data_IF_968684600083
#
_entry.id   IF_968684600083
#
_cell.length_a   1.000
_cell.length_b   1.000
_cell.length_c   1.000
_cell.angle_alpha   90.00
_cell.angle_beta   90.00
_cell.angle_gamma   90.00
#
_symmetry.space_group_name_H-M   'P 1'
#
loop_
_entity.id
_entity.type
_entity.pdbx_description
1 polymer ?
#
# COMPACT_ATOMS: atom_id res chain seq x y z
N UNK A 1 -5.92 17.36 -20.95
CA UNK A 1 -7.33 16.79 -21.11
C UNK A 1 -8.17 16.02 -20.43
N UNK A 2 -9.20 16.33 -20.16
CA UNK A 2 -10.00 15.45 -19.27
C UNK A 2 -10.29 14.15 -19.40
N UNK A 3 -10.02 12.91 -18.91
CA UNK A 3 -10.79 11.62 -19.69
C UNK A 3 -11.49 11.48 -18.91
N UNK A 4 -12.91 11.62 -20.07
CA UNK A 4 -14.07 11.38 -19.13
C UNK A 4 -14.65 9.81 -20.03
N UNK A 5 -14.57 8.84 -18.49
CA UNK A 5 -15.28 7.78 -18.94
C UNK A 5 -16.43 8.15 -20.15
N UNK A 6 -16.71 7.40 -20.90
CA UNK A 6 -17.53 7.39 -21.84
C UNK A 6 -19.05 6.87 -21.65
N UNK A 7 -19.60 7.17 -21.08
CA UNK A 7 -20.79 7.26 -20.54
C UNK A 7 -21.63 8.65 -21.28
N UNK A 8 -22.48 8.42 -22.23
CA UNK A 8 -23.43 9.41 -22.97
C UNK A 8 -24.29 9.21 -21.78
N UNK A 9 -25.03 10.51 -22.04
CA UNK A 9 -26.38 10.88 -21.75
C UNK A 9 -27.47 10.38 -21.54
N UNK A 10 -27.05 9.41 -22.71
CA UNK A 10 -28.22 8.82 -23.27
C UNK A 10 -28.28 7.30 -22.60
N UNK A 11 -27.81 6.83 -22.05
CA UNK A 11 -27.18 5.71 -20.94
C UNK A 11 -28.07 5.65 -19.70
N UNK A 12 -28.72 7.16 -19.21
CA UNK A 12 -29.55 7.03 -17.88
C UNK A 12 -31.03 7.19 -18.85
N UNK A 13 -31.34 7.45 -19.69
CA UNK A 13 -32.99 8.13 -20.34
C UNK A 13 -34.03 6.71 -20.17
N UNK A 14 -33.89 5.69 -19.64
CA UNK A 14 -34.80 4.76 -18.91
C UNK A 14 -35.08 5.13 -17.50
N UNK A 15 -34.79 5.62 -16.89
CA UNK A 15 -35.66 5.51 -15.30
C UNK A 15 -36.61 7.43 -15.65
N UNK A 16 -37.84 6.74 -15.91
CA UNK A 16 -38.58 7.89 -16.07
C UNK A 16 -39.33 7.71 -14.49
N UNK A 17 -39.29 9.05 -13.94
CA UNK A 17 -39.54 9.58 -12.42
C UNK A 17 -41.09 8.74 -12.21
N UNK A 18 -41.47 8.10 -11.27
CA UNK A 18 -42.46 7.42 -10.96
C UNK A 18 -41.81 7.74 -9.28
N UNK A 19 -42.70 8.52 -8.58
CA UNK A 19 -42.61 9.05 -7.16
C UNK A 19 -43.47 8.01 -6.64
N UNK A 20 -42.85 6.62 -5.90
CA UNK A 20 -43.99 5.79 -4.87
C UNK A 20 -42.54 5.49 -3.59
N UNK A 21 -43.30 5.93 -2.25
CA UNK A 21 -42.20 5.82 -0.93
C UNK A 21 -42.68 4.52 -0.63
N UNK A 22 -41.41 3.75 -1.80
CA UNK A 22 -41.09 2.27 -1.28
C UNK A 22 -39.74 2.39 -0.74
N UNK A 23 -39.18 3.14 -0.51
CA UNK A 23 -37.46 2.87 -0.28
C UNK A 23 -37.17 2.26 1.26
N UNK A 24 -38.01 1.53 2.26
CA UNK A 24 -37.38 0.80 3.21
C UNK A 24 -37.81 -0.18 3.23
N UNK A 25 -38.17 -0.93 2.16
CA UNK A 25 -38.18 -2.26 2.32
C UNK A 25 -37.81 -3.26 1.53
N UNK A 26 -36.57 -2.52 0.35
CA UNK A 26 -35.94 -3.71 -0.04
C UNK A 26 -34.85 -3.51 0.55
N UNK A 27 -33.92 -2.66 1.35
CA UNK A 27 -32.71 -2.88 2.36
C UNK A 27 -33.07 -3.99 2.95
N UNK A 28 -34.61 -4.35 3.65
CA UNK A 28 -34.92 -5.73 4.47
C UNK A 28 -34.90 -6.71 3.85
N UNK A 29 -34.93 -6.53 2.31
CA UNK A 29 -35.09 -8.03 1.96
C UNK A 29 -33.89 -8.77 1.53
N UNK A 30 -32.78 -7.63 1.28
CA UNK A 30 -31.64 -8.30 1.12
C UNK A 30 -30.94 -8.88 2.17
N UNK A 31 -31.22 -8.22 3.45
CA UNK A 31 -30.89 -8.84 4.68
C UNK A 31 -32.01 -10.03 5.04
N UNK A 32 -32.81 -10.14 4.83
CA UNK A 32 -33.34 -11.86 5.06
C UNK A 32 -32.87 -12.96 3.96
N UNK A 33 -32.76 -12.28 2.71
CA UNK A 33 -32.17 -13.60 1.72
C UNK A 33 -30.66 -14.26 2.13
N UNK A 34 -29.61 -13.01 2.49
CA UNK A 34 -28.29 -13.70 3.44
C UNK A 34 -28.79 -14.12 4.65
N UNK A 35 -29.73 -14.33 5.44
CA UNK A 35 -29.94 -14.76 7.13
C UNK A 35 -30.75 -16.39 6.60
N UNK A 36 -31.00 -16.13 5.28
CA UNK A 36 -31.61 -17.65 5.00
C UNK A 36 -30.19 -18.97 4.47
N UNK A 37 -28.83 -18.31 4.39
CA UNK A 37 -28.25 -19.24 4.26
C UNK A 37 -27.23 -19.57 5.34
N UNK A 38 -27.52 -18.76 6.73
CA UNK A 38 -26.91 -19.34 7.64
C UNK A 38 -28.07 -20.29 8.72
N UNK A 39 -29.11 -20.41 8.62
CA UNK A 39 -29.92 -20.80 9.26
C UNK A 39 -30.11 -22.46 8.85
N UNK A 40 -29.26 -23.32 7.93
CA UNK A 40 -29.11 -24.54 7.77
C UNK A 40 -27.80 -25.42 8.13
N UNK A 41 -27.77 -26.30 9.40
CA UNK A 41 -27.74 -27.12 10.01
C UNK A 41 -26.48 -26.23 10.92
N UNK A 42 -26.50 -26.69 12.10
CA UNK A 42 -24.84 -26.64 13.79
C UNK A 42 -23.95 -27.75 13.00
N UNK A 43 -23.37 -27.08 11.41
CA UNK A 43 -22.14 -27.33 11.28
C UNK A 43 -21.33 -26.12 11.88
N UNK A 44 -20.39 -26.60 12.81
CA UNK A 44 -19.37 -25.83 13.23
C UNK A 44 -18.87 -25.76 12.30
N UNK A 45 -18.81 -24.58 11.86
CA UNK A 45 -18.14 -24.16 10.20
C UNK A 45 -16.80 -23.87 11.01
N UNK A 46 -15.92 -24.56 11.20
CA UNK A 46 -14.17 -24.48 11.23
C UNK A 46 -14.01 -23.27 10.72
N UNK A 47 -13.44 -22.13 11.08
CA UNK A 47 -12.90 -20.98 9.84
C UNK A 47 -12.09 -21.29 9.14
N UNK A 48 -12.56 -21.09 7.71
CA UNK A 48 -11.34 -21.83 6.59
C UNK A 48 -10.43 -20.84 6.79
N UNK A 49 -9.31 -21.43 6.79
CA UNK A 49 -7.93 -21.12 6.91
C UNK A 49 -7.86 -20.35 5.39
N UNK A 50 -7.97 -19.53 5.27
CA UNK A 50 -7.52 -18.50 3.66
C UNK A 50 -6.19 -18.50 3.42
N UNK A 51 -5.37 -18.88 4.27
CA UNK A 51 -3.86 -18.60 3.89
C UNK A 51 -3.59 -20.48 3.73
N UNK A 52 -4.08 -21.38 4.24
CA UNK A 52 -3.74 -22.64 3.63
C UNK A 52 -4.19 -23.05 2.66
N UNK A 53 -5.57 -22.56 2.47
CA UNK A 53 -6.64 -22.64 1.02
C UNK A 53 -5.55 -22.54 -0.04
N UNK A 54 -5.10 -20.96 -0.06
CA UNK A 54 -4.41 -20.56 -1.20
C UNK A 54 -3.38 -21.60 -2.08
N UNK A 55 -3.83 -22.20 -3.32
CA UNK A 55 -2.97 -22.62 -4.35
C UNK A 55 -1.52 -21.95 -4.82
N UNK A 56 -0.37 -22.30 -4.06
CA UNK A 56 0.80 -21.56 -4.42
C UNK A 56 1.45 -22.20 -5.66
N UNK A 57 1.80 -21.99 -6.93
CA UNK A 57 2.52 -21.93 -7.88
C UNK A 57 3.78 -21.46 -8.39
N UNK A 58 4.68 -21.95 -9.15
CA UNK A 58 6.22 -21.20 -9.18
C UNK A 58 5.69 -19.99 -9.69
N UNK A 59 4.90 -19.37 -10.71
CA UNK A 59 4.44 -18.13 -10.67
C UNK A 59 4.13 -16.96 -9.93
N UNK A 60 3.63 -17.81 -9.20
CA UNK A 60 2.40 -16.29 -7.99
C UNK A 60 3.23 -17.22 -6.74
N UNK A 61 4.59 -17.83 -6.69
CA UNK A 61 4.79 -17.73 -5.51
C UNK A 61 5.76 -16.78 -5.11
N UNK A 62 5.56 -15.92 -3.56
CA UNK A 62 6.10 -14.99 -2.74
C UNK A 62 7.72 -14.90 -2.97
N UNK A 63 8.20 -13.73 -3.78
CA UNK A 63 9.89 -13.69 -3.57
C UNK A 63 9.95 -12.31 -3.40
N UNK A 64 10.89 -12.23 -2.74
CA UNK A 64 11.80 -11.11 -2.04
C UNK A 64 12.89 -10.65 -3.10
N UNK A 65 12.81 -9.00 -3.14
CA UNK A 65 13.00 -8.68 -4.21
C UNK A 65 14.08 -6.89 -3.77
N UNK A 66 15.22 -7.57 -4.61
CA UNK A 66 17.00 -6.60 -3.98
C UNK A 66 16.34 -5.30 -4.93
N UNK A 67 16.33 -4.07 -3.94
CA UNK A 67 16.46 -2.60 -4.82
C UNK A 67 17.07 -2.33 -5.73
N UNK A 68 18.81 -2.62 -5.30
CA UNK A 68 19.47 -2.46 -6.41
C UNK A 68 19.04 -3.15 -7.79
N UNK A 69 18.56 -4.39 -7.64
CA UNK A 69 18.25 -5.42 -8.80
C UNK A 69 17.43 -4.46 -9.69
N UNK A 70 15.83 -3.87 -9.05
CA UNK A 70 14.76 -3.25 -9.65
C UNK A 70 15.56 -2.00 -10.41
N UNK A 71 16.35 -0.99 -9.34
CA UNK A 71 16.61 0.01 -9.79
C UNK A 71 17.94 0.01 -11.33
N UNK A 72 18.59 -1.28 -11.05
CA UNK A 72 19.16 -1.27 -12.58
C UNK A 72 18.39 -1.75 -13.56
N UNK A 73 17.21 -1.84 -13.69
CA UNK A 73 16.18 -2.29 -15.01
C UNK A 73 16.18 -0.93 -15.06
N UNK A 74 15.61 0.28 -14.46
CA UNK A 74 15.17 1.79 -14.73
C UNK A 74 16.55 2.78 -15.01
N UNK A 75 17.68 1.95 -14.96
CA UNK A 75 18.76 3.23 -15.10
C UNK A 75 18.93 3.92 -17.01
N UNK A 76 18.99 4.65 -17.23
CA UNK A 76 19.25 5.41 -18.43
C UNK A 76 17.38 5.59 -18.94
N UNK A 77 17.23 5.41 -18.28
CA UNK A 77 15.12 5.69 -18.81
C UNK A 77 14.89 6.84 -18.09
N UNK A 78 14.28 7.94 -19.42
CA UNK A 78 13.52 8.95 -18.84
C UNK A 78 12.18 8.52 -18.43
N UNK A 79 11.26 8.65 -17.38
CA UNK A 79 10.05 8.60 -17.15
C UNK A 79 9.49 9.72 -16.96
N UNK A 80 8.14 10.38 -17.29
CA UNK A 80 7.34 11.09 -16.93
C UNK A 80 6.46 11.05 -15.58
N UNK A 81 5.74 12.20 -14.97
CA UNK A 81 5.05 11.57 -14.08
C UNK A 81 4.06 13.14 -13.96
N UNK A 82 2.61 12.48 -12.95
CA UNK A 82 2.29 14.03 -12.83
C UNK A 82 2.28 14.24 -11.31
N UNK A 83 1.94 15.09 -10.81
CA UNK A 83 1.29 15.37 -9.20
C UNK A 83 0.17 15.53 -9.20
N UNK A 84 -0.39 15.22 -7.89
CA UNK A 84 -1.92 15.16 -7.57
C UNK A 84 -2.04 15.70 -6.01
N UNK A 85 -2.92 16.75 -6.16
CA UNK A 85 -2.98 17.05 -4.21
C UNK A 85 -4.40 16.05 -3.67
N UNK A 86 -4.15 15.80 -3.04
CA UNK A 86 -4.80 15.13 -2.34
C UNK A 86 -6.08 15.88 -1.53
N UNK A 87 -7.58 15.61 -1.37
CA UNK A 87 -8.29 16.74 -0.78
C UNK A 87 -7.64 17.37 0.45
N UNK A 88 -6.72 16.98 1.20
CA UNK A 88 -6.10 17.57 2.56
C UNK A 88 -5.00 18.47 1.98
N UNK A 89 -4.91 18.30 0.68
CA UNK A 89 -3.97 19.40 0.37
C UNK A 89 -2.58 18.42 0.17
N UNK A 90 -2.35 17.30 0.64
CA UNK A 90 -1.11 16.96 0.20
C UNK A 90 -0.45 16.27 -0.90
N UNK A 91 0.75 16.54 -1.69
CA UNK A 91 0.80 16.68 -2.59
C UNK A 91 1.42 15.43 -2.85
N UNK A 92 1.52 14.59 -3.84
CA UNK A 92 2.06 13.51 -3.90
C UNK A 92 2.24 13.46 -5.86
N UNK A 93 3.54 12.85 -6.05
CA UNK A 93 3.85 12.00 -7.65
C UNK A 93 3.29 10.89 -7.93
N UNK A 94 3.17 10.41 -8.88
CA UNK A 94 3.02 9.01 -9.53
C UNK A 94 3.40 9.16 -11.47
N UNK A 95 3.91 8.07 -11.26
CA UNK A 95 4.43 7.95 -12.62
C UNK A 95 3.27 7.98 -13.79
N UNK A 96 3.40 8.35 -14.65
CA UNK A 96 1.67 8.05 -16.25
C UNK A 96 2.03 7.00 -16.11
N UNK A 97 0.76 6.41 -16.53
CA UNK A 97 0.46 4.87 -16.98
C UNK A 97 0.79 4.82 -18.91
N UNK A 98 0.89 5.70 -18.99
CA UNK A 98 1.16 5.82 -20.00
C UNK A 98 2.62 6.11 -20.50
N UNK A 99 3.61 6.30 -19.67
CA UNK A 99 4.77 6.00 -19.49
C UNK A 99 5.56 4.88 -19.88
N UNK A 100 4.38 4.57 -18.79
CA UNK A 100 4.80 2.38 -18.09
C UNK A 100 4.38 1.85 -19.70
N UNK A 101 2.90 2.21 -19.70
CA UNK A 101 2.82 1.11 -21.08
C UNK A 101 3.88 1.36 -22.22
N UNK A 102 4.25 2.07 -23.03
CA UNK A 102 5.22 3.05 -23.57
C UNK A 102 7.06 2.04 -23.29
N UNK A 103 7.25 2.03 -21.96
CA UNK A 103 8.45 1.44 -21.58
C UNK A 103 8.25 -0.14 -21.65
N UNK A 104 6.83 -0.51 -21.37
CA UNK A 104 6.26 -2.33 -21.45
C UNK A 104 6.20 -2.27 -23.32
N UNK A 105 6.21 -2.01 -24.21
CA UNK A 105 6.05 -1.74 -25.50
C UNK A 105 7.20 -2.12 -26.17
N UNK A 106 8.60 -0.98 -25.90
CA UNK A 106 9.67 -1.27 -26.06
C UNK A 106 10.54 -2.01 -25.48
N UNK A 107 10.32 -3.06 -24.06
CA UNK A 107 10.60 -4.24 -23.83
C UNK A 107 10.51 -5.36 -24.61
N UNK A 108 9.12 -5.91 -25.01
CA UNK A 108 8.30 -6.46 -26.11
C UNK A 108 9.05 -6.15 -27.10
N UNK A 109 9.07 -5.29 -27.57
CA UNK A 109 9.90 -5.25 -29.01
C UNK A 109 11.32 -6.45 -29.21
N UNK A 110 11.95 -5.73 -28.20
CA UNK A 110 13.52 -6.17 -27.99
C UNK A 110 13.26 -8.05 -27.08
N UNK A 111 12.23 -8.41 -26.74
CA UNK A 111 12.53 -9.72 -26.67
C UNK A 111 11.60 -10.31 -27.56
N UNK A 112 10.80 -10.29 -28.52
CA UNK A 112 10.19 -10.69 -29.51
C UNK A 112 11.39 -11.28 -30.65
N UNK A 113 12.10 -10.25 -30.85
CA UNK A 113 13.91 -10.24 -31.30
C UNK A 113 14.55 -11.72 -30.60
N UNK A 114 14.19 -11.77 -29.62
CA UNK A 114 14.90 -12.77 -28.98
C UNK A 114 14.93 -14.42 -28.72
N UNK A 115 13.66 -14.48 -28.40
CA UNK A 115 12.89 -15.65 -27.88
C UNK A 115 11.30 -15.57 -28.31
N UNK A 116 10.39 -16.31 -28.94
CA UNK A 116 9.29 -16.41 -29.67
C UNK A 116 8.39 -17.20 -27.84
N UNK A 117 7.50 -16.23 -27.69
CA UNK A 117 6.17 -16.64 -27.31
C UNK A 117 6.40 -16.37 -25.34
N UNK A 118 6.25 -15.21 -24.91
CA UNK A 118 6.24 -15.08 -24.00
C UNK A 118 4.51 -14.30 -23.65
N UNK A 119 3.93 -14.66 -23.14
CA UNK A 119 2.63 -14.19 -22.94
C UNK A 119 2.10 -13.62 -21.48
N UNK A 120 2.94 -12.65 -21.10
CA UNK A 120 2.87 -12.09 -20.06
C UNK A 120 2.12 -10.92 -19.93
N UNK A 121 1.88 -9.80 -18.17
CA UNK A 121 1.23 -9.11 -18.51
C UNK A 121 1.27 -7.78 -19.23
N UNK A 122 2.51 -7.88 -20.01
CA UNK A 122 2.37 -6.67 -21.25
C UNK A 122 1.42 -6.88 -21.96
N UNK A 123 0.31 -7.61 -22.86
CA UNK A 123 0.02 -8.08 -23.74
C UNK A 123 -1.74 -7.74 -23.37
N UNK A 124 -2.11 -7.89 -21.64
CA UNK A 124 -3.18 -7.65 -21.41
C UNK A 124 -3.02 -5.93 -21.27
N UNK A 125 -2.08 -5.27 -20.78
CA UNK A 125 -1.64 -3.18 -21.08
C UNK A 125 -1.69 -2.72 -22.21
N UNK A 126 -1.52 -3.60 -23.44
CA UNK A 126 -1.14 -3.25 -24.99
C UNK A 126 -2.12 -3.47 -25.70
N UNK A 127 -3.33 -4.10 -25.58
CA UNK A 127 -4.32 -4.89 -26.21
C UNK A 127 -5.50 -3.92 -25.71
N UNK A 128 -5.74 -3.16 -27.30
CA UNK A 128 -6.73 -1.88 -26.92
C UNK A 128 -8.60 -2.48 -27.51
N UNK A 129 -8.27 -3.56 -27.85
CA UNK A 129 -8.90 -4.66 -28.43
C UNK A 129 -9.93 -5.27 -27.21
N UNK A 130 -9.07 -5.85 -26.48
CA UNK A 130 -9.73 -6.72 -24.71
C UNK A 130 -10.34 -5.41 -24.25
N UNK A 131 -11.53 -5.54 -23.94
CA UNK A 131 -12.35 -4.84 -22.81
C UNK A 131 -11.49 -4.14 -21.57
N UNK A 132 -11.64 -2.92 -21.73
CA UNK A 132 -10.76 -2.52 -20.68
C UNK A 132 -10.73 -3.09 -18.84
N UNK A 133 -10.57 -4.00 -19.00
CA UNK A 133 -10.43 -4.89 -17.63
C UNK A 133 -9.27 -4.49 -16.64
N UNK A 134 -9.33 -3.39 -15.95
CA UNK A 134 -8.28 -3.13 -15.15
C UNK A 134 -7.76 -4.28 -14.14
N UNK A 135 -9.19 -5.56 -14.08
CA UNK A 135 -8.36 -6.58 -13.43
C UNK A 135 -8.37 -7.81 -13.91
N UNK A 136 -7.21 -9.03 -14.67
CA UNK A 136 -7.04 -9.78 -14.39
C UNK A 136 -7.18 -11.29 -13.38
N UNK A 137 -8.26 -11.74 -12.85
CA UNK A 137 -7.62 -12.77 -11.39
C UNK A 137 -6.51 -13.86 -11.82
N UNK A 138 -5.56 -13.96 -11.10
CA UNK A 138 -3.98 -14.28 -11.20
C UNK A 138 -3.37 -14.45 -12.01
N UNK A 139 -3.52 -13.06 -12.94
CA UNK A 139 -2.56 -12.63 -14.08
C UNK A 139 -2.13 -11.25 -13.82
N UNK A 140 -3.47 -10.14 -13.27
CA UNK A 140 -3.12 -8.75 -13.71
C UNK A 140 -4.16 -8.40 -12.64
N UNK A 141 -3.70 -7.40 -10.91
CA UNK A 141 -4.55 -7.56 -10.02
C UNK A 141 -4.93 -5.55 -10.14
N UNK A 142 -4.75 -5.07 -11.24
CA UNK A 142 -4.83 -3.47 -10.99
C UNK A 142 -3.94 -2.66 -10.34
N UNK A 143 -2.56 -3.01 -9.99
CA UNK A 143 -1.03 -2.04 -9.78
C UNK A 143 -0.70 -0.84 -10.47
N UNK A 144 -1.04 -0.80 -11.55
CA UNK A 144 0.07 0.06 -12.19
C UNK A 144 -1.06 1.84 -11.99
N UNK A 145 -2.38 1.26 -12.08
CA UNK A 145 -3.43 2.55 -11.84
C UNK A 145 -3.28 2.92 -10.01
N UNK A 146 -3.59 3.98 -10.03
CA UNK A 146 -3.93 4.93 -8.21
C UNK A 146 -5.72 4.76 -8.39
N UNK A 147 -5.68 4.05 -7.25
CA UNK A 147 -7.19 3.75 -6.82
C UNK A 147 -7.26 5.08 -5.95
N UNK A 148 -8.76 5.69 -5.58
CA UNK A 148 -9.20 6.17 -5.30
C UNK A 148 -8.50 6.44 -3.36
N UNK A 149 -8.87 4.98 -2.92
CA UNK A 149 -8.89 4.98 -1.38
C UNK A 149 -7.09 5.27 -1.16
N UNK A 150 -6.32 4.89 -2.09
CA UNK A 150 -4.62 5.33 -1.42
C UNK A 150 -4.83 6.70 -1.54
N UNK A 151 -5.31 8.07 -1.80
CA UNK A 151 -5.49 8.91 -1.47
C UNK A 151 -5.69 9.54 0.16
N UNK A 152 -6.84 8.42 0.07
CA UNK A 152 -7.67 8.56 1.33
C UNK A 152 -6.64 7.60 2.47
N UNK A 153 -5.86 7.22 2.42
CA UNK A 153 -4.58 6.75 2.95
C UNK A 153 -3.85 7.48 3.23
N UNK A 154 -3.11 8.44 2.17
CA UNK A 154 -2.26 9.52 2.79
C UNK A 154 -3.36 10.50 3.33
N UNK A 155 -4.26 10.98 3.57
CA UNK A 155 -4.87 11.83 4.32
C UNK A 155 -4.72 11.14 5.70
N UNK A 156 -4.59 10.08 5.67
CA UNK A 156 -4.65 9.17 7.39
C UNK A 156 -3.94 9.39 7.60
N UNK A 157 -2.68 9.06 7.19
CA UNK A 157 -1.11 9.39 7.14
C UNK A 157 -1.26 10.43 7.88
N UNK A 158 -1.25 11.81 7.01
CA UNK A 158 -0.78 13.21 7.49
C UNK A 158 -1.38 13.43 9.00
N UNK A 159 -3.03 12.99 8.79
CA UNK A 159 -3.19 13.01 10.42
C UNK A 159 -2.48 12.67 11.50
N UNK A 160 -2.44 11.42 11.05
CA UNK A 160 -1.51 10.24 12.00
C UNK A 160 0.10 10.80 12.56
N UNK A 161 0.47 11.68 11.61
CA UNK A 161 2.44 12.20 11.88
C UNK A 161 1.66 13.31 12.32
N UNK A 162 0.80 14.42 12.18
CA UNK A 162 0.34 15.66 12.33
C UNK A 162 -0.28 15.89 14.20
N UNK A 163 -0.89 14.89 14.15
CA UNK A 163 -1.51 14.88 15.67
C UNK A 163 -3.13 15.32 15.58
N UNK A 164 -3.67 14.99 16.32
CA UNK A 164 -5.08 15.44 16.77
C UNK A 164 -5.07 16.73 17.32
N UNK A 165 -5.87 17.65 17.26
CA UNK A 165 -5.49 19.30 17.93
C UNK A 165 -5.49 19.00 19.62
N UNK A 166 -5.33 18.21 20.04
CA UNK A 166 -4.96 18.03 22.12
C UNK A 166 -3.48 18.33 22.17
N UNK A 167 -4.13 19.67 22.69
CA UNK A 167 -2.48 20.34 23.46
C UNK A 167 -1.64 19.54 24.48
N UNK A 168 -1.89 18.18 23.99
CA UNK A 168 -0.43 17.29 24.83
C UNK A 168 0.78 17.85 24.44
N UNK A 169 1.77 18.10 24.48
CA UNK A 169 3.43 18.14 24.52
C UNK A 169 3.92 17.14 24.50
N UNK A 170 3.12 15.65 23.96
CA UNK A 170 3.69 14.64 23.38
C UNK A 170 4.67 14.81 21.93
N UNK A 171 5.89 14.18 21.58
CA UNK A 171 6.66 14.11 20.80
C UNK A 171 6.28 12.70 20.47
N UNK A 172 5.64 12.46 20.52
CA UNK A 172 4.91 11.26 19.73
C UNK A 172 4.53 10.80 17.99
N UNK A 173 4.37 12.62 17.76
CA UNK A 173 3.79 12.37 16.28
C UNK A 173 4.48 11.72 15.36
N UNK A 174 5.84 11.91 14.91
CA UNK A 174 7.08 11.44 14.61
C UNK A 174 7.43 10.12 14.77
N UNK A 175 6.59 9.32 15.27
CA UNK A 175 6.74 8.10 15.80
C UNK A 175 6.21 7.15 14.26
N UNK A 176 5.61 7.23 14.12
CA UNK A 176 5.37 6.67 12.51
C UNK A 176 6.21 6.30 11.68
N UNK A 177 7.08 7.54 11.38
CA UNK A 177 7.85 7.38 10.45
C UNK A 177 9.63 7.14 11.45
N UNK A 178 9.46 6.04 12.13
CA UNK A 178 10.44 5.60 12.94
C UNK A 178 9.40 3.84 12.96
N UNK A 179 8.78 3.78 12.33
CA UNK A 179 8.33 2.16 12.78
C UNK A 179 8.49 0.84 11.29
N UNK A 180 8.24 0.35 11.43
CA UNK A 180 8.14 -0.96 10.73
C UNK A 180 6.55 -1.30 9.71
N UNK A 181 6.97 -1.15 8.32
CA UNK A 181 5.68 -1.38 8.33
C UNK A 181 5.33 -1.88 6.82
N UNK A 182 4.09 -2.64 7.14
CA UNK A 182 4.21 -3.04 5.22
C UNK A 182 3.02 -2.56 4.34
N UNK A 183 2.84 -2.92 3.38
CA UNK A 183 1.93 -2.22 2.55
C UNK A 183 1.92 -3.38 1.49
N UNK A 184 0.29 -4.16 1.88
CA UNK A 184 -0.32 -5.28 0.91
C UNK A 184 -0.96 -4.72 0.11
N UNK A 185 -0.38 -4.43 -1.16
CA UNK A 185 -1.21 -4.60 -2.32
C UNK A 185 -0.79 -2.80 -2.79
N UNK A 186 0.27 -2.96 -2.72
CA UNK A 186 0.89 -1.40 -2.59
C UNK A 186 0.35 -0.69 -3.98
N UNK A 187 0.71 -1.58 -5.04
CA UNK A 187 0.73 -1.19 -6.28
C UNK A 187 1.41 0.08 -6.57
N UNK A 188 0.63 1.49 -7.06
CA UNK A 188 0.95 2.75 -7.15
C UNK A 188 2.14 2.92 -5.76
N UNK A 189 1.97 2.63 -4.29
CA UNK A 189 2.70 2.72 -3.30
C UNK A 189 2.42 4.26 -2.82
N UNK A 190 1.42 4.95 -3.11
CA UNK A 190 1.38 6.45 -2.92
C UNK A 190 1.55 6.62 -1.10
N UNK A 191 0.64 5.77 -0.52
CA UNK A 191 0.49 5.87 0.93
C UNK A 191 2.14 5.75 1.65
N UNK A 192 2.77 4.63 1.32
CA UNK A 192 4.57 4.46 1.47
C UNK A 192 5.51 5.86 0.98
N UNK A 193 4.96 6.21 -0.45
CA UNK A 193 5.78 7.36 -0.77
C UNK A 193 5.37 8.62 0.12
N UNK A 194 4.66 8.77 0.51
CA UNK A 194 4.03 10.28 1.06
C UNK A 194 4.84 9.70 2.36
N UNK A 195 5.08 8.83 3.40
CA UNK A 195 5.59 8.37 4.49
C UNK A 195 7.30 8.32 4.33
N UNK A 196 7.64 8.14 3.17
CA UNK A 196 9.55 8.15 2.92
C UNK A 196 9.64 9.87 2.14
N UNK A 197 8.63 10.43 1.85
CA UNK A 197 8.37 12.02 1.63
C UNK A 197 8.71 12.60 2.88
N UNK A 198 7.90 12.62 4.31
CA UNK A 198 7.49 12.78 5.43
C UNK A 198 9.06 13.04 6.11
N UNK A 199 9.45 11.71 6.16
CA UNK A 199 10.93 11.16 6.99
C UNK A 199 11.93 11.88 6.28
N UNK A 200 11.98 12.14 4.74
CA UNK A 200 13.44 13.38 4.23
C UNK A 200 12.46 14.37 4.75
N UNK A 201 11.77 14.94 4.86
CA UNK A 201 11.60 16.60 5.14
C UNK A 201 11.84 16.63 6.83
N UNK A 202 11.00 15.37 7.48
CA UNK A 202 11.67 15.87 9.05
C UNK A 202 13.08 16.00 9.08
N UNK A 203 13.62 14.88 8.35
CA UNK A 203 14.93 14.74 8.77
C UNK A 203 16.04 16.41 8.01
N UNK A 204 15.36 17.32 7.34
CA UNK A 204 15.80 18.32 6.57
C UNK A 204 15.40 19.62 7.32
N UNK A 205 14.63 19.59 8.28
CA UNK A 205 13.59 20.54 9.26
C UNK A 205 14.56 20.52 10.28
N UNK A 206 15.32 19.30 10.56
CA UNK A 206 15.30 18.73 11.78
C UNK A 206 16.93 19.36 12.41
N UNK A 207 17.88 19.83 11.00
CA UNK A 207 19.16 20.18 11.27
C UNK A 207 19.83 19.15 12.26
N UNK A 208 19.60 18.37 12.23
CA UNK A 208 20.46 16.96 13.14
C UNK A 208 20.63 15.93 12.32
N UNK A 209 22.48 15.18 11.90
CA UNK A 209 22.41 14.09 11.76
C UNK A 209 21.63 13.08 13.03
N UNK A 210 21.18 12.38 12.55
CA UNK A 210 20.38 11.67 13.57
C UNK A 210 21.72 11.04 14.50
N UNK A 211 21.39 10.90 15.67
CA UNK A 211 22.17 9.81 16.72
C UNK A 211 21.68 8.49 16.48
N UNK A 212 23.07 7.55 15.87
CA UNK A 212 22.88 6.22 16.23
C UNK A 212 22.42 5.30 16.89
N UNK A 213 20.84 6.02 17.72
CA UNK A 213 20.11 5.72 18.59
C UNK A 213 18.64 5.46 17.99
N UNK A 214 18.57 6.25 16.49
CA UNK A 214 16.96 6.54 16.44
C UNK A 214 16.82 5.55 15.97
N UNK A 215 15.19 4.88 15.71
CA UNK A 215 15.07 3.49 15.09
C UNK A 215 14.22 4.33 13.56
N UNK A 216 14.92 3.64 13.00
CA UNK A 216 15.10 4.16 11.11
C UNK A 216 13.66 3.47 10.57
N UNK A 217 13.05 4.37 9.87
CA UNK A 217 11.51 3.68 8.96
C UNK A 217 12.20 2.43 7.92
N UNK A 218 11.43 1.52 8.25
CA UNK A 218 11.03 0.36 7.26
C UNK A 218 9.99 0.27 6.62
N UNK A 219 9.95 0.16 5.47
CA UNK A 219 9.37 -0.08 4.18
C UNK A 219 8.94 -1.29 3.70
N UNK A 220 8.28 -2.07 3.99
CA UNK A 220 7.71 -3.61 2.91
C UNK A 220 6.61 -3.16 2.13
N UNK A 221 7.17 -3.43 0.87
CA UNK A 221 5.81 -2.59 0.16
C UNK A 221 5.81 -4.39 -0.81
N UNK A 222 4.54 -4.69 -0.97
CA UNK A 222 4.11 -5.87 -1.43
C UNK A 222 3.13 -5.89 -2.41
N UNK A 223 2.81 -6.18 -3.56
CA UNK A 223 2.58 -6.05 -5.02
C UNK A 223 2.16 -8.01 -5.53
N UNK A 224 1.21 -8.33 -6.21
CA UNK A 224 1.10 -9.69 -6.65
C UNK A 224 1.81 -9.42 -8.43
N UNK A 225 1.79 -8.21 -8.92
CA UNK A 225 3.10 -8.01 -9.91
C UNK A 225 4.63 -7.51 -9.53
N UNK A 226 5.27 -8.59 -9.72
CA UNK A 226 6.42 -7.92 -10.14
C UNK A 226 6.72 -6.96 -11.11
N UNK A 227 6.11 -6.66 -11.92
CA UNK A 227 6.36 -5.36 -13.02
C UNK A 227 5.44 -4.35 -12.51
N UNK A 228 4.77 -3.84 -11.33
CA UNK A 228 4.27 -3.42 -10.61
C UNK A 228 5.24 -2.61 -10.22
N UNK A 229 5.86 -3.38 -9.30
CA UNK A 229 7.04 -3.24 -7.84
C UNK A 229 7.95 -2.62 -8.70
N UNK A 230 8.50 -3.03 -9.82
CA UNK A 230 9.91 -2.06 -10.85
C UNK A 230 9.40 -0.96 -11.03
N UNK A 231 8.16 -1.34 -12.20
CA UNK A 231 7.51 -0.16 -13.49
C UNK A 231 6.88 1.33 -12.50
N UNK A 232 5.98 1.09 -11.51
CA UNK A 232 5.22 2.24 -10.97
C UNK A 232 6.12 2.11 -9.21
N UNK A 233 6.43 1.45 -8.44
CA UNK A 233 6.43 1.34 -7.05
C UNK A 233 7.52 1.94 -6.88
N UNK A 234 8.78 1.63 -7.17
CA UNK A 234 10.04 1.91 -6.86
C UNK A 234 10.42 3.22 -8.13
N UNK A 235 9.94 3.58 -8.82
CA UNK A 235 9.77 5.06 -9.82
C UNK A 235 9.19 5.98 -8.73
N UNK A 236 7.84 5.91 -8.36
CA UNK A 236 7.10 6.27 -7.32
C UNK A 236 7.95 6.90 -6.10
N UNK A 237 8.45 5.63 -5.33
CA UNK A 237 9.46 6.31 -4.26
C UNK A 237 10.92 7.48 -4.54
N UNK A 238 11.29 7.15 -6.03
CA UNK A 238 12.55 7.60 -6.19
C UNK A 238 12.24 9.11 -6.19
N UNK A 239 11.04 9.56 -7.15
CA UNK A 239 10.15 10.62 -7.72
C UNK A 239 9.89 11.73 -5.91
N UNK A 240 9.59 10.79 -5.46
CA UNK A 240 9.04 11.21 -4.03
C UNK A 240 10.45 11.79 -3.36
N UNK A 241 11.49 11.12 -3.10
CA UNK A 241 12.83 11.25 -2.74
C UNK A 241 13.35 12.60 -3.63
N UNK A 242 13.38 12.67 -4.90
CA UNK A 242 13.97 13.45 -5.49
C UNK A 242 12.84 14.72 -5.41
N UNK A 243 11.87 15.07 -4.64
CA UNK A 243 11.23 15.87 -4.77
C UNK A 243 11.73 16.23 -3.40
N UNK A 244 12.77 15.92 -2.63
CA UNK A 244 12.91 16.54 -1.88
C UNK A 244 14.28 17.63 -1.86
N UNK A 245 15.40 17.09 -2.48
CA UNK A 245 16.86 17.41 -2.83
C UNK A 245 16.49 19.04 -3.53
N UNK A 246 17.50 19.95 -3.83
CA UNK A 246 17.59 21.15 -4.06
C UNK A 246 17.21 20.75 -5.45
N UNK A 247 16.80 22.38 -6.20
CA UNK A 247 16.95 21.93 -8.11
C UNK A 247 18.30 21.96 -8.44
N UNK A 248 19.27 22.77 -8.02
CA UNK A 248 20.70 22.52 -8.44
C UNK A 248 21.50 21.11 -8.35
N UNK A 249 21.31 20.61 -6.95
CA UNK A 249 21.59 19.26 -7.04
C UNK A 249 21.11 18.06 -7.69
N UNK A 250 19.56 18.47 -8.44
CA UNK A 250 18.81 17.16 -9.08
C UNK A 250 19.20 17.49 -10.37
N UNK A 251 19.82 18.92 -10.44
CA UNK A 251 20.10 19.09 -12.03
C UNK A 251 21.23 18.35 -12.40
N UNK A 252 22.58 18.39 -11.45
CA UNK A 252 23.84 17.37 -11.61
C UNK A 252 23.06 16.35 -11.40
N UNK A 253 22.37 15.67 -10.84
CA UNK A 253 21.99 14.21 -10.71
C UNK A 253 21.49 13.74 -11.82
N UNK A 254 20.51 14.10 -12.88
CA UNK A 254 20.42 13.85 -14.21
C UNK A 254 21.19 14.60 -15.35
N UNK A 255 22.10 15.23 -15.54
CA UNK A 255 22.51 15.98 -16.49
C UNK A 255 23.49 14.75 -16.83
N UNK A 256 23.58 14.22 -18.52
CA UNK A 256 24.25 13.26 -18.72
C UNK A 256 25.77 13.96 -19.07
N UNK A 257 26.87 13.59 -18.78
CA UNK A 257 28.22 14.09 -18.76
C UNK A 257 28.55 14.58 -20.67
N UNK A 258 27.81 14.75 -21.16
CA UNK A 258 28.07 15.05 -22.45
C UNK A 258 27.78 16.30 -23.17
N UNK A 259 27.32 17.02 -21.87
CA UNK A 259 26.79 18.79 -22.54
C UNK A 259 27.83 19.40 -21.73
N UNK A 260 28.77 18.99 -22.91
CA UNK A 260 29.97 20.69 -23.03
C UNK A 260 29.20 21.91 -24.15
N UNK A 261 28.20 21.51 -24.40
CA UNK A 261 27.52 22.19 -25.55
C UNK A 261 27.18 23.47 -24.31
N UNK A 262 28.26 24.48 -23.98
CA UNK A 262 27.72 25.64 -23.54
C UNK A 262 27.47 26.62 -24.42
N UNK A 263 26.02 26.68 -25.11
CA UNK A 263 25.55 27.77 -25.66
C UNK A 263 24.91 28.61 -24.56
N UNK A 264 25.84 30.11 -24.47
CA UNK A 264 25.85 31.24 -23.73
C UNK A 264 24.20 31.81 -23.96
N UNK A 265 23.14 31.37 -23.48
CA UNK A 265 21.89 31.78 -23.95
C UNK A 265 21.38 32.10 -22.31
N UNK A 266 20.91 33.17 -22.03
CA UNK A 266 20.32 34.25 -20.76
C UNK A 266 19.61 33.32 -20.16
N UNK A 267 20.22 33.35 -18.79
CA UNK A 267 19.80 32.90 -17.32
C UNK A 267 17.95 32.70 -17.42
N UNK A 268 17.65 31.73 -18.08
CA UNK A 268 15.85 31.74 -17.57
C UNK A 268 15.63 31.13 -16.02
N UNK A 269 15.22 31.52 -15.20
CA UNK A 269 15.41 31.05 -13.41
C UNK A 269 14.29 29.65 -14.22
N UNK A 270 15.10 28.53 -13.57
CA UNK A 270 14.19 27.06 -13.66
C UNK A 270 13.46 27.27 -12.39
N UNK A 271 12.38 27.77 -12.45
CA UNK A 271 10.83 27.97 -11.70
C UNK A 271 10.54 26.79 -11.25
N UNK A 272 10.39 25.71 -11.75
CA UNK A 272 10.34 24.49 -11.81
C UNK A 272 11.19 23.48 -11.14
N UNK A 273 11.03 22.72 -9.94
CA UNK A 273 11.88 21.50 -9.71
C UNK A 273 12.04 20.48 -10.54
N UNK A 274 11.03 20.04 -10.90
CA UNK A 274 10.99 19.06 -12.22
C UNK A 274 10.71 19.92 -13.49
N UNK A 275 11.73 19.58 -14.80
CA UNK A 275 11.32 20.38 -15.96
C UNK A 275 10.18 18.95 -16.35
N UNK A 276 9.19 20.09 -17.15
CA UNK A 276 8.67 18.94 -18.00
C UNK A 276 7.62 18.10 -17.25
N UNK A 277 7.83 17.85 -15.52
CA UNK A 277 7.48 16.44 -14.93
C UNK A 277 8.03 15.21 -15.59
N UNK A 278 8.87 15.62 -15.77
CA UNK A 278 10.32 14.13 -16.14
C UNK A 278 11.53 14.15 -15.56
N UNK A 279 11.54 12.92 -15.44
CA UNK A 279 13.13 12.70 -14.76
C UNK A 279 13.81 11.68 -15.34
N UNK A 280 15.20 11.71 -15.60
CA UNK A 280 16.37 10.69 -16.30
C UNK A 280 16.70 10.17 -15.28
N UNK A 281 16.52 9.04 -14.75
CA UNK A 281 17.40 7.69 -13.72
C UNK A 281 18.80 7.48 -14.47
N UNK A 282 19.54 8.34 -13.79
CA UNK A 282 21.00 8.58 -14.36
C UNK A 282 21.77 7.41 -13.01
N UNK A 283 22.75 7.15 -13.17
CA UNK A 283 23.35 6.27 -12.27
C UNK A 283 24.04 6.88 -10.97
N UNK A 284 24.16 8.23 -11.36
CA UNK A 284 24.18 9.53 -10.23
C UNK A 284 22.90 9.33 -9.76
N UNK A 285 21.76 9.71 -10.04
CA UNK A 285 20.77 9.45 -9.10
C UNK A 285 20.43 8.11 -8.38
N UNK A 286 20.46 7.23 -8.84
CA UNK A 286 20.54 6.12 -8.43
C UNK A 286 21.58 5.86 -6.92
N UNK A 287 22.52 6.14 -7.33
CA UNK A 287 23.48 6.56 -6.26
C UNK A 287 23.28 6.71 -5.13
N UNK A 288 23.05 8.46 -5.34
CA UNK A 288 22.55 9.18 -4.22
C UNK A 288 21.17 8.89 -3.57
N UNK A 289 20.40 8.34 -3.99
CA UNK A 289 19.20 7.88 -3.37
C UNK A 289 19.45 6.46 -2.53
N UNK A 290 20.48 6.10 -3.00
CA UNK A 290 21.00 4.80 -2.32
C UNK A 290 21.63 5.25 -0.91
N UNK A 291 22.44 6.30 -1.29
CA UNK A 291 23.43 7.24 0.04
C UNK A 291 21.97 7.47 0.68
N UNK A 292 21.38 8.59 0.31
CA UNK A 292 20.44 8.81 1.11
C UNK A 292 19.69 7.57 2.25
N UNK A 293 19.37 6.57 1.77
CA UNK A 293 18.23 5.44 2.28
C UNK A 293 19.30 5.34 3.83
N UNK A 294 20.89 5.18 3.22
CA UNK A 294 21.66 4.36 4.32
C UNK A 294 21.97 5.41 5.35
N UNK A 295 22.11 6.54 4.81
CA UNK A 295 22.67 8.00 5.43
C UNK A 295 21.31 7.81 6.61
N UNK A 296 20.40 7.84 6.25
CA UNK A 296 19.16 7.92 7.21
C UNK A 296 18.24 7.10 7.86
N UNK A 297 19.42 6.04 7.73
CA UNK A 297 18.51 4.50 8.31
C UNK A 297 17.37 4.39 7.32
N UNK A 298 16.94 4.37 6.35
CA UNK A 298 15.80 3.87 5.53
C UNK A 298 15.89 2.59 4.98
N UNK A 299 15.21 1.40 5.22
CA UNK A 299 15.38 0.44 4.51
C UNK A 299 13.94 0.24 3.68
N UNK A 300 14.31 -0.29 2.60
CA UNK A 300 12.42 -0.49 1.75
C UNK A 300 13.51 -1.78 1.28
N UNK A 301 11.80 -2.53 1.03
CA UNK A 301 11.89 -4.32 0.73
C UNK A 301 11.16 -4.28 0.08
N UNK A 302 11.49 -5.53 -0.64
CA UNK A 302 10.06 -5.26 -1.84
C UNK A 302 9.44 -7.16 -1.99
N UNK A 303 8.40 -7.60 -2.27
CA UNK A 303 8.19 -8.96 -2.39
C UNK A 303 6.75 -8.79 -2.87
N UNK A 304 6.90 -9.37 -4.48
CA UNK A 304 6.00 -10.27 -5.47
C UNK A 304 5.36 -11.40 -5.32
N UNK A 305 4.63 -11.42 -5.33
CA UNK A 305 3.14 -12.43 -5.11
C UNK A 305 2.20 -12.96 -4.50
N UNK A 306 1.87 -14.29 -4.07
CA UNK A 306 0.37 -14.65 -3.13
C UNK A 306 0.53 -14.15 -1.82
N UNK A 307 -0.39 -13.52 -1.16
CA UNK A 307 -0.34 -13.52 0.02
C UNK A 307 -1.19 -14.60 0.71
N UNK A 308 0.07 -15.74 1.23
CA UNK A 308 -0.64 -16.66 2.05
C UNK A 308 0.55 -16.85 2.95
N UNK A 309 0.46 -18.48 3.31
CA UNK A 309 1.52 -18.94 4.57
C UNK A 309 3.18 -18.99 4.49
N UNK A 310 3.26 -19.00 2.78
CA UNK A 310 4.72 -19.11 2.24
C UNK A 310 5.20 -17.25 2.23
N UNK A 311 4.45 -16.36 1.99
CA UNK A 311 4.46 -14.76 2.19
C UNK A 311 5.03 -14.35 4.07
N UNK A 312 3.52 -14.64 4.74
CA UNK A 312 4.29 -14.69 6.23
C UNK A 312 5.31 -15.06 6.78
N UNK A 313 6.07 -15.94 6.19
CA UNK A 313 7.38 -17.06 6.45
C UNK A 313 8.41 -16.61 5.81
N UNK A 314 7.86 -15.66 5.04
CA UNK A 314 9.38 -14.58 4.46
C UNK A 314 10.19 -14.37 5.64
N UNK A 315 11.42 -13.96 5.44
CA UNK A 315 12.62 -13.55 6.17
C UNK A 315 11.88 -11.48 6.53
N UNK A 316 11.71 -10.90 5.17
CA UNK A 316 11.11 -10.09 5.38
C UNK A 316 10.02 -9.50 6.41
N UNK A 317 9.34 -10.69 6.70
CA UNK A 317 7.75 -10.86 7.34
C UNK A 317 8.37 -11.33 8.64
N UNK A 318 8.69 -12.64 8.64
CA UNK A 318 9.50 -13.29 9.57
C UNK A 318 10.92 -13.48 9.55
N UNK A 319 11.48 -13.27 10.80
CA UNK A 319 12.80 -13.33 11.00
C UNK A 319 12.83 -14.44 11.82
N UNK A 320 13.82 -15.44 10.99
CA UNK A 320 14.02 -16.84 12.45
C UNK A 320 14.88 -16.61 13.20
N UNK A 321 16.50 -16.13 12.54
CA UNK A 321 17.55 -16.49 13.50
C UNK A 321 17.73 -15.27 14.58
N UNK A 322 17.18 -13.51 14.59
CA UNK A 322 17.10 -13.02 15.39
C UNK A 322 15.59 -12.50 15.96
N UNK A 323 15.50 -12.04 17.07
CA UNK A 323 14.07 -11.48 17.66
C UNK A 323 12.90 -11.38 16.69
N UNK A 324 13.01 -11.47 15.41
CA UNK A 324 11.69 -11.11 14.48
C UNK A 324 11.53 -10.01 14.03
N UNK A 325 11.07 -9.40 12.56
CA UNK A 325 11.26 -8.49 12.29
C UNK A 325 9.35 -7.71 13.06
N UNK A 326 9.77 -7.23 13.78
CA UNK A 326 8.26 -6.72 14.45
C UNK A 326 7.47 -5.92 13.26
N UNK A 327 6.33 -5.71 12.96
CA UNK A 327 5.75 -5.13 11.83
C UNK A 327 4.91 -3.96 12.48
N UNK A 328 4.85 -3.01 12.76
CA UNK A 328 4.35 -2.19 13.66
C UNK A 328 2.91 -1.53 13.02
N UNK A 329 2.90 -0.93 11.84
CA UNK A 329 1.96 -0.78 10.74
C UNK A 329 1.62 -2.17 9.82
N UNK A 330 0.53 -2.07 9.58
CA UNK A 330 -0.03 -2.54 8.27
C UNK A 330 -1.18 -1.52 7.40
N UNK A 331 -0.67 -1.10 5.99
CA UNK A 331 -1.53 -0.57 5.36
C UNK A 331 -2.14 -1.44 4.34
N UNK A 332 -3.21 -1.16 3.79
CA UNK A 332 -3.73 -2.00 2.63
C UNK A 332 -5.03 -0.67 2.56
N UNK A 333 -4.73 -0.93 0.54
CA UNK A 333 -5.69 -0.10 -0.13
C UNK A 333 -6.36 -0.92 -1.28
N UNK A 334 -7.35 -0.77 -1.31
CA UNK A 334 -8.23 -1.09 -2.25
C UNK A 334 -8.04 -2.93 -2.81
N UNK A 335 -7.74 -3.71 -1.20
CA UNK A 335 -7.47 -4.84 -1.39
C UNK A 335 -8.54 -6.22 -1.03
N UNK A 336 -9.23 -5.27 -0.53
CA UNK A 336 -10.55 -6.30 -0.28
C UNK A 336 -11.72 -6.51 -0.91
N UNK A 337 -11.17 -5.85 -2.36
CA UNK A 337 -12.43 -6.09 -3.31
C UNK A 337 -12.96 -7.57 -4.21
N UNK A 338 -12.46 -8.31 -3.73
CA UNK A 338 -13.30 -9.50 -3.88
C UNK A 338 -13.35 -10.77 -2.76
N UNK A 339 -14.30 -11.50 -2.70
CA UNK A 339 -14.61 -12.67 -1.71
C UNK A 339 -13.25 -13.85 -1.62
N UNK A 340 -12.23 -13.75 -2.23
CA UNK A 340 -10.98 -14.41 -2.53
C UNK A 340 -10.20 -13.96 -1.95
N UNK A 341 -10.13 -12.36 -1.90
CA UNK A 341 -8.81 -11.50 -1.53
C UNK A 341 -8.96 -11.29 -0.10
N UNK A 342 -10.49 -11.33 -0.18
CA UNK A 342 -10.51 -10.63 1.60
C UNK A 342 -10.55 -11.53 2.83
N UNK A 343 -10.52 -12.62 2.86
CA UNK A 343 -9.88 -13.33 3.90
C UNK A 343 -8.53 -13.63 3.65
N UNK A 344 -7.89 -13.85 2.82
CA UNK A 344 -6.46 -13.41 2.92
C UNK A 344 -5.95 -12.54 3.81
N UNK A 345 -6.59 -11.45 3.08
CA UNK A 345 -5.71 -10.23 4.23
C UNK A 345 -6.47 -10.04 5.57
N UNK A 346 -7.47 -10.11 6.03
CA UNK A 346 -7.81 -10.40 7.07
C UNK A 346 -7.21 -11.38 7.97
N UNK A 347 -7.09 -12.63 7.18
CA UNK A 347 -6.33 -13.37 7.99
C UNK A 347 -4.56 -13.31 8.50
N UNK A 348 -4.14 -12.44 7.40
CA UNK A 348 -2.70 -12.01 6.99
C UNK A 348 -2.45 -11.11 8.09
N UNK A 349 -3.58 -9.97 8.36
CA UNK A 349 -3.11 -9.16 9.12
C UNK A 349 -3.39 -9.63 10.59
N UNK A 350 -4.26 -10.31 10.62
CA UNK A 350 -4.29 -11.16 12.33
C UNK A 350 -3.32 -12.21 12.84
N UNK A 351 -2.68 -12.99 11.32
CA UNK A 351 -1.55 -13.44 12.28
C UNK A 351 -0.13 -12.96 11.75
N UNK A 352 0.04 -11.73 11.38
CA UNK A 352 1.34 -11.33 11.21
C UNK A 352 1.25 -10.61 12.59
N UNK A 353 0.34 -9.95 13.09
CA UNK A 353 0.33 -8.80 13.86
C UNK A 353 0.42 -9.95 16.01
N UNK A 354 0.09 -11.37 15.95
CA UNK A 354 -0.39 -12.33 16.90
C UNK A 354 1.23 -12.93 16.62
N UNK A 355 1.93 -12.97 15.61
CA UNK A 355 3.37 -13.83 15.93
C UNK A 355 4.52 -12.54 16.73
N UNK A 356 3.87 -11.67 16.45
CA UNK A 356 4.97 -10.51 16.35
C UNK A 356 4.78 -10.42 18.18
N UNK A 357 3.50 -10.34 18.55
CA UNK A 357 3.70 -9.85 20.07
C UNK A 357 4.13 -11.07 20.52
N UNK A 358 4.03 -12.40 20.59
CA UNK A 358 4.80 -13.47 21.24
C UNK A 358 6.09 -13.43 21.54
N UNK A 359 7.18 -12.83 20.81
CA UNK A 359 8.55 -12.46 21.46
C UNK A 359 8.92 -11.57 21.98
N UNK A 360 8.33 -10.15 22.21
CA UNK A 360 7.90 -9.12 23.48
C UNK A 360 8.34 -9.48 24.60
N UNK A 361 7.55 -10.82 24.93
CA UNK A 361 7.33 -11.43 26.48
C UNK A 361 8.31 -12.00 26.74
N UNK A 362 9.59 -12.23 25.82
CA UNK A 362 10.78 -13.03 26.02
C UNK A 362 11.61 -12.32 26.58
N UNK A 363 12.33 -11.30 26.30
CA UNK A 363 12.77 -10.36 26.07
C UNK A 363 12.69 -9.12 27.28
N UNK A 364 11.89 -8.57 27.59
CA UNK A 364 11.25 -7.32 28.86
C UNK A 364 11.33 -7.33 30.03
N UNK A 365 12.11 -8.47 30.17
CA UNK A 365 12.29 -8.83 32.02
C UNK A 365 13.09 -7.58 32.64
N UNK A 366 13.59 -7.05 31.73
CA UNK A 366 14.28 -6.08 32.94
C UNK A 366 14.22 -4.47 32.52
N UNK A 367 13.20 -3.90 32.05
CA UNK A 367 12.50 -2.40 32.07
C UNK A 367 11.24 -1.95 31.88
N UNK A 368 11.41 -1.19 33.30
CA UNK A 368 10.11 -0.73 33.61
C UNK A 368 9.70 0.50 32.84
N UNK A 369 9.91 0.59 31.24
CA UNK A 369 9.62 1.37 30.22
C UNK A 369 7.77 0.61 29.99
N UNK A 370 7.19 1.49 29.82
CA UNK A 370 5.23 1.19 29.50
C UNK A 370 6.06 1.62 27.78
N UNK A 371 6.83 0.55 27.21
CA UNK A 371 6.24 0.83 25.43
C UNK A 371 5.09 -0.08 25.60
N UNK A 372 4.11 0.43 25.02
CA UNK A 372 3.00 0.47 24.31
C UNK A 372 3.57 -0.03 23.16
N UNK A 373 3.16 -1.61 22.90
CA UNK A 373 3.71 -2.45 21.83
C UNK A 373 2.27 -2.27 21.29
N UNK A 374 1.31 -1.07 20.87
CA UNK A 374 0.19 -1.36 20.22
C UNK A 374 0.50 -1.18 18.55
N UNK A 375 -0.04 -2.03 17.58
CA UNK A 375 0.05 -2.30 16.55
C UNK A 375 -1.00 -1.48 15.34
N UNK A 376 -1.08 -1.42 14.31
CA UNK A 376 -2.34 -0.40 13.68
C UNK A 376 -1.99 -1.53 12.47
N UNK A 377 -3.32 -1.37 12.04
CA UNK A 377 -3.33 -1.72 10.74
C UNK A 377 -4.66 -0.93 10.03
N UNK A 378 -4.39 -0.27 8.58
CA UNK A 378 -5.02 1.01 8.39
C UNK A 378 -5.57 0.33 6.96
N UNK A 379 -6.50 0.31 7.21
CA UNK A 379 -7.43 -0.67 5.29
C UNK A 379 -8.23 0.44 4.70
N UNK A 380 -8.08 0.97 3.76
CA UNK A 380 -9.00 1.67 2.91
C UNK A 380 -9.85 1.27 1.66
N UNK A 381 -10.99 1.15 1.45
CA UNK A 381 -11.47 0.64 0.99
C UNK A 381 -12.85 1.23 0.38
N UNK A 382 -13.39 0.99 -0.66
CA UNK A 382 -15.08 1.05 -1.26
C UNK A 382 -16.01 0.28 -0.27
N UNK A 383 -17.15 0.96 0.08
CA UNK A 383 -18.02 0.35 0.57
C UNK A 383 -18.59 -1.49 -0.05
N UNK A 384 -18.51 -0.68 -1.60
CA UNK A 384 -19.13 -2.09 -2.22
C UNK A 384 -18.78 -1.84 -3.55
N UNK A 385 -17.82 -3.17 -4.10
CA UNK A 385 -17.37 -3.21 -5.28
C UNK A 385 -17.92 -4.18 -6.28
N UNK A 386 -19.27 -3.46 -7.08
CA UNK A 386 -19.57 -3.50 -7.64
C UNK A 386 -18.71 -4.97 -8.99
N UNK A 387 -19.79 -5.91 -9.34
CA UNK A 387 -19.19 -7.08 -10.34
C UNK A 387 -18.17 -7.33 -9.83
N UNK A 388 -17.22 -7.53 -8.58
CA UNK A 388 -16.51 -8.45 -8.07
C UNK A 388 -17.01 -8.90 -6.29
N UNK A 389 -18.02 -8.47 -5.88
CA UNK A 389 -18.44 -8.99 -4.79
C UNK A 389 -17.79 -8.56 -3.30
N UNK A 390 -16.63 -8.05 -3.68
CA UNK A 390 -15.42 -7.29 -2.23
C UNK A 390 -17.05 -6.64 -1.27
N UNK A 391 -16.37 -6.05 -0.13
CA UNK A 391 -17.80 -5.33 0.42
C UNK A 391 -16.99 -4.99 1.61
N UNK A 392 -16.84 -3.91 2.86
CA UNK A 392 -16.26 -3.16 3.84
C UNK A 392 -17.17 -4.34 4.83
N UNK A 393 -18.49 -4.68 4.79
CA UNK A 393 -19.13 -5.04 5.51
C UNK A 393 -18.62 -6.51 5.63
N UNK A 394 -18.62 -7.18 4.68
CA UNK A 394 -17.95 -8.83 4.62
C UNK A 394 -16.57 -8.84 5.84
N UNK A 395 -15.88 -8.04 5.02
CA UNK A 395 -14.41 -7.55 5.51
C UNK A 395 -14.59 -7.89 7.11
N UNK A 396 -15.35 -6.74 7.76
CA UNK A 396 -15.50 -6.56 9.16
C UNK A 396 -16.22 -7.64 9.46
N UNK A 397 -17.62 -8.19 9.24
CA UNK A 397 -17.96 -9.51 9.81
C UNK A 397 -17.11 -10.70 9.59
N UNK A 398 -15.90 -11.29 8.45
CA UNK A 398 -15.06 -12.14 8.66
C UNK A 398 -13.90 -12.07 9.86
N UNK A 399 -13.23 -10.65 9.65
CA UNK A 399 -12.67 -9.76 10.91
C UNK A 399 -13.01 -10.43 11.99
N UNK A 400 -14.37 -9.73 12.71
CA UNK A 400 -15.08 -10.17 13.50
C UNK A 400 -14.70 -11.80 14.22
N UNK A 401 -15.24 -12.60 13.30
CA UNK A 401 -15.26 -13.98 13.10
C UNK A 401 -14.03 -14.66 13.55
N UNK A 402 -12.88 -14.20 12.65
CA UNK A 402 -11.89 -15.27 12.83
C UNK A 402 -10.86 -14.83 14.59
N UNK A 403 -11.15 -13.52 14.92
CA UNK A 403 -11.02 -12.60 15.77
C UNK A 403 -11.52 -12.77 17.40
N UNK A 404 -13.04 -13.45 17.30
CA UNK A 404 -13.53 -13.70 18.44
C UNK A 404 -13.37 -14.95 19.23
N UNK A 405 -12.94 -16.17 18.06
CA UNK A 405 -12.86 -17.43 18.61
C UNK A 405 -11.51 -17.67 19.09
N UNK A 406 -10.32 -16.53 19.52
CA UNK A 406 -9.71 -16.40 20.08
C UNK A 406 -9.75 -16.21 22.03
N UNK A 407 -11.06 -15.98 22.05
CA UNK A 407 -11.45 -15.00 23.54
C UNK A 407 -12.18 -16.07 24.41
N UNK A 408 -12.99 -17.02 23.57
CA UNK A 408 -14.11 -17.88 23.85
C UNK A 408 -13.51 -19.47 25.03
N UNK A 409 -12.28 -19.31 24.98
CA UNK A 409 -11.71 -20.37 25.90
C UNK A 409 -11.34 -19.89 27.20
N UNK A 410 -10.89 -18.67 27.86
CA UNK A 410 -10.68 -17.91 28.91
C UNK A 410 -12.05 -17.56 30.03
N UNK A 411 -12.44 -18.12 30.68
CA UNK A 411 -13.72 -17.52 31.75
C UNK A 411 -12.77 -16.40 32.65
N UNK A 412 -12.07 -15.75 32.28
CA UNK A 412 -11.56 -15.30 33.48
C UNK A 412 -11.45 -14.05 33.61
N UNK A 413 -12.43 -13.42 33.88
CA UNK A 413 -12.69 -11.49 33.91
C UNK A 413 -11.69 -10.83 34.03
N UNK A 414 -10.35 -11.24 34.16
CA UNK A 414 -9.02 -10.01 34.18
C UNK A 414 -8.01 -9.91 32.64
N UNK A 415 -8.30 -10.46 31.72
CA UNK A 415 -8.06 -9.55 30.79
C UNK A 415 -9.01 -8.42 29.78
N UNK A 416 -9.17 -7.79 30.55
CA UNK A 416 -9.61 -6.36 30.08
C UNK A 416 -8.48 -5.87 29.31
N UNK A 417 -8.36 -5.91 27.49
CA UNK A 417 -7.63 -5.01 27.02
C UNK A 417 -7.00 -5.74 26.45
N UNK A 418 -6.94 -6.87 26.25
CA UNK A 418 -5.73 -7.69 25.14
C UNK A 418 -7.44 -8.11 23.77
N UNK A 419 -6.38 -7.71 22.53
CA UNK A 419 -6.79 -8.44 21.48
C UNK A 419 -7.39 -7.18 20.40
N UNK A 420 -8.37 -7.76 19.38
CA UNK A 420 -8.26 -6.52 18.33
C UNK A 420 -9.18 -5.75 18.64
N UNK A 421 -9.02 -4.21 18.69
CA UNK A 421 -10.16 -3.15 18.28
C UNK A 421 -10.18 -2.34 16.90
N UNK A 422 -11.54 -2.28 16.26
CA UNK A 422 -11.52 -2.19 15.20
C UNK A 422 -12.38 -0.84 15.13
N UNK A 423 -12.23 0.42 14.57
CA UNK A 423 -13.24 1.16 14.34
C UNK A 423 -12.91 1.69 13.08
N UNK A 424 -14.20 2.14 12.51
CA UNK A 424 -14.86 2.26 11.03
C UNK A 424 -14.71 4.20 10.91
N UNK A 425 -13.52 5.23 9.84
CA UNK A 425 -14.39 6.30 9.54
C UNK A 425 -14.48 6.04 8.18
N UNK A 426 -15.85 6.79 8.08
CA UNK A 426 -16.37 7.25 6.25
C UNK A 426 -15.80 8.36 6.01
N UNK A 427 -15.70 8.39 4.64
CA UNK A 427 -15.35 9.17 3.76
C UNK A 427 -16.18 9.64 2.60
N UNK A 428 -17.01 10.73 2.66
CA UNK A 428 -17.64 11.25 2.61
C UNK A 428 -17.63 12.79 1.68
N UNK A 429 -16.81 12.38 0.77
CA UNK A 429 -16.31 13.54 0.04
C UNK A 429 -16.32 13.55 -1.54
N UNK A 430 -17.07 12.12 -2.01
CA UNK A 430 -17.81 12.19 -3.64
C UNK A 430 -18.90 11.41 -3.40
N UNK A 431 -19.10 10.80 -4.39
CA UNK A 431 -20.13 9.74 -5.14
C UNK A 431 -20.27 8.42 -4.68
N UNK A 432 -18.87 7.82 -4.84
CA UNK A 432 -18.65 6.57 -4.11
C UNK A 432 -18.04 6.65 -2.85
N UNK A 433 -18.94 6.08 -1.91
CA UNK A 433 -18.87 5.71 -0.47
C UNK A 433 -17.66 4.88 -0.47
N UNK A 434 -16.59 5.60 0.73
CA UNK A 434 -15.10 5.15 0.82
C UNK A 434 -15.03 5.31 2.55
N UNK A 435 -14.14 3.91 3.14
CA UNK A 435 -14.25 4.37 4.49
C UNK A 435 -12.64 3.67 4.64
N UNK A 436 -12.32 3.90 5.85
CA UNK A 436 -10.75 3.64 6.53
C UNK A 436 -11.44 3.10 7.57
N UNK A 437 -10.74 1.87 7.51
CA UNK A 437 -10.76 0.42 9.12
C UNK A 437 -9.81 0.66 9.67
N UNK A 438 -9.57 1.32 11.17
CA UNK A 438 -8.30 1.05 12.10
C UNK A 438 -8.68 -0.35 12.54
N UNK A 439 -7.68 -0.66 12.68
CA UNK A 439 -6.97 -2.38 13.08
C UNK A 439 -6.28 -1.88 15.02
N UNK A 440 -6.34 -1.41 15.45
CA UNK A 440 -5.56 -1.82 17.03
C UNK A 440 -5.56 -2.86 17.38
N UNK A 441 -4.09 -3.49 17.67
CA UNK A 441 -3.82 -4.88 18.41
C UNK A 441 -2.57 -4.27 19.27
N UNK A 442 -3.25 -5.05 20.52
CA UNK A 442 -2.95 -4.88 21.90
C UNK A 442 -2.28 -6.36 22.65
N UNK A 443 -0.98 -6.67 22.36
CA UNK A 443 -0.32 -8.01 22.92
C UNK A 443 -0.69 -8.25 24.18
N UNK A 444 -1.01 -9.08 24.36
CA UNK A 444 -1.24 -9.54 25.99
C UNK A 444 0.28 -9.51 26.95
N UNK A 445 -0.05 -9.30 28.28
CA UNK A 445 0.88 -9.82 28.78
C UNK A 445 0.83 -10.81 30.07
N UNK A 446 0.71 -11.93 29.08
CA UNK A 446 0.40 -13.26 30.16
C UNK A 446 1.91 -12.86 31.91
N UNK A 447 0.31 -12.75 32.59
CA UNK A 447 1.12 -12.79 34.13
C UNK A 447 1.33 -14.29 34.41
N UNK A 448 2.95 -14.78 34.31
CA UNK A 448 3.40 -16.31 34.58
C UNK A 448 2.97 -16.05 36.52
#
# INVERSE_FOLDING_TARGET
MSFSFGFTKDDFSDFSDDDDDDELEESNTYIKSNQSFLNGSNSIIQPLNALDSLIITPENKPKLHNLDSILSTLQGIRISFDNYTTPQGNIIYRRELFDVKHQLMIEEEQEEEEEGNNIGVHKLLIDENQNNNDLQKNVYEGGFKSWECSYDTVDALNKLINGSDSDSDDNNNSLLLSKSILELGCGTALPSCFLLLKKFQSIKESNQLQSSSDSGLRLILSDFNYDVLRLVTVPNLLIHWASTISIEQLHELTSTTNDDDDDGGGGDKIESRFVNDEILITTKLIDQFKNDLNNYNIELQFISGSWGNEFINLPAIKDKDTNGIDIDVIISSETIYSLDTLPIVAESIKTIFQQSSSKSIATSKNNNNNNNNNKLAIIAAKNIYFGVGGSLIEFLNYFNQITKNDNDDDDNDDHQGQGFNVSVEEINDSQLKRSLVYIDYRGGYSSS
#
